data_IF_585449927092
#
_entry.id   IF_585449927092
#
_cell.length_a   1.000
_cell.length_b   1.000
_cell.length_c   1.000
_cell.angle_alpha   90.00
_cell.angle_beta   90.00
_cell.angle_gamma   90.00
#
_symmetry.space_group_name_H-M   'P 1'
#
loop_
_entity.id
_entity.type
_entity.pdbx_description
1 polymer ?
#
# COMPACT_ATOMS: atom_id res chain seq x y z
N UNK A 1 -1.01 -12.98 -13.96
CA UNK A 1 -1.61 -11.86 -14.22
C UNK A 1 -2.35 -11.17 -15.30
N UNK A 2 -3.71 -10.80 -15.13
CA UNK A 2 -4.46 -10.52 -15.85
C UNK A 2 -3.68 -9.56 -16.95
N UNK A 3 -3.92 -9.40 -18.07
CA UNK A 3 -2.99 -8.97 -19.21
C UNK A 3 -3.70 -7.27 -19.08
N UNK A 4 -4.73 -7.11 -18.65
CA UNK A 4 -5.46 -5.42 -18.54
C UNK A 4 -4.65 -4.80 -17.24
N UNK A 5 -4.48 -5.97 -16.15
CA UNK A 5 -3.81 -5.23 -15.19
C UNK A 5 -2.45 -4.74 -15.46
N UNK A 6 -1.57 -5.27 -16.19
CA UNK A 6 0.15 -5.11 -16.94
C UNK A 6 -0.17 -3.87 -17.46
N UNK A 7 -0.78 -4.18 -18.58
CA UNK A 7 -1.07 -3.03 -19.61
C UNK A 7 -1.86 -1.33 -19.33
N UNK A 8 -2.32 -1.77 -17.87
CA UNK A 8 -2.98 -0.01 -16.98
C UNK A 8 -2.05 -0.03 -16.47
N UNK A 9 -0.94 -0.71 -15.57
CA UNK A 9 0.56 0.29 -15.14
C UNK A 9 1.08 0.65 -16.13
N UNK A 10 1.51 0.13 -16.85
CA UNK A 10 2.32 0.74 -18.29
C UNK A 10 1.69 2.19 -18.77
N UNK A 11 0.76 2.34 -18.95
CA UNK A 11 -0.63 3.28 -19.52
C UNK A 11 -0.18 4.29 -18.93
N UNK A 12 -0.92 4.08 -17.36
CA UNK A 12 -0.79 5.01 -16.71
C UNK A 12 0.24 5.78 -16.24
N UNK A 13 1.63 4.94 -15.83
CA UNK A 13 2.94 5.58 -15.86
C UNK A 13 3.35 6.67 -17.30
N UNK A 14 2.47 6.59 -18.06
CA UNK A 14 2.50 7.36 -19.13
C UNK A 14 1.72 8.70 -19.37
N UNK A 15 1.17 8.61 -18.50
CA UNK A 15 -0.33 9.59 -18.52
C UNK A 15 0.70 10.84 -17.08
N UNK A 16 1.35 10.23 -16.24
CA UNK A 16 2.01 10.64 -15.05
C UNK A 16 3.86 11.00 -15.86
N UNK A 17 3.96 11.21 -17.25
CA UNK A 17 5.18 11.75 -17.71
C UNK A 17 6.20 10.58 -17.31
N UNK A 18 5.89 9.62 -16.84
CA UNK A 18 7.00 8.28 -16.18
C UNK A 18 7.44 9.02 -14.71
N UNK A 19 6.37 10.04 -13.67
CA UNK A 19 6.78 10.66 -12.48
C UNK A 19 6.19 10.19 -11.53
N UNK A 20 7.00 9.78 -10.58
CA UNK A 20 6.62 9.26 -8.77
C UNK A 20 5.35 10.67 -8.43
N UNK A 21 4.26 10.09 -8.15
CA UNK A 21 3.13 10.88 -7.67
C UNK A 21 3.81 11.55 -6.23
N UNK A 22 4.42 11.03 -5.72
CA UNK A 22 4.81 11.47 -4.28
C UNK A 22 6.13 12.19 -3.99
N UNK A 23 7.05 11.98 -5.14
CA UNK A 23 8.78 12.44 -5.58
C UNK A 23 8.62 13.38 -6.36
N UNK A 24 8.17 13.69 -7.37
CA UNK A 24 8.18 13.84 -8.67
C UNK A 24 9.70 13.27 -9.58
N UNK A 25 10.10 12.47 -9.09
CA UNK A 25 11.43 11.52 -9.56
C UNK A 25 10.96 10.98 -10.39
N UNK A 26 11.98 11.03 -11.75
CA UNK A 26 11.45 10.12 -12.84
C UNK A 26 11.86 8.78 -13.30
N UNK A 27 13.17 8.36 -12.26
CA UNK A 27 14.01 7.03 -12.39
C UNK A 27 13.27 5.86 -11.57
N UNK A 28 13.07 4.70 -12.20
CA UNK A 28 12.53 3.62 -11.53
C UNK A 28 10.76 3.68 -11.07
N UNK A 29 9.79 4.14 -12.02
CA UNK A 29 8.90 4.54 -11.82
C UNK A 29 8.14 2.77 -11.82
N UNK A 30 7.12 2.64 -11.04
CA UNK A 30 6.44 2.03 -11.05
C UNK A 30 4.72 2.09 -11.23
N UNK A 31 3.38 1.77 -12.25
CA UNK A 31 2.36 1.83 -11.96
C UNK A 31 1.87 0.79 -10.87
N UNK A 32 2.21 1.55 -9.50
CA UNK A 32 1.53 0.59 -8.05
C UNK A 32 -0.06 0.38 -8.06
N UNK A 33 -0.59 -0.60 -7.44
CA UNK A 33 -1.76 -0.70 -7.54
C UNK A 33 -2.37 0.17 -6.08
N UNK A 34 -3.80 0.70 -6.03
CA UNK A 34 -4.34 0.98 -4.73
C UNK A 34 -4.93 0.06 -4.26
N UNK A 35 -5.61 -0.68 -4.94
CA UNK A 35 -6.08 -2.18 -4.28
C UNK A 35 -5.16 -3.19 -4.91
N UNK A 36 -5.19 -4.10 -4.28
CA UNK A 36 -4.57 -5.28 -4.72
C UNK A 36 -5.63 -6.15 -5.29
N UNK A 37 -4.90 -7.04 -6.15
CA UNK A 37 -5.72 -8.16 -6.96
C UNK A 37 -6.06 -9.20 -6.07
N UNK A 38 -5.16 -9.49 -4.95
CA UNK A 38 -5.41 -10.36 -4.11
C UNK A 38 -6.47 -10.17 -2.77
N UNK A 39 -7.03 -8.70 -3.09
CA UNK A 39 -7.86 -8.28 -2.46
C UNK A 39 -9.43 -8.49 -3.57
N UNK A 40 -9.29 -8.74 -4.88
CA UNK A 40 -10.67 -8.69 -5.62
C UNK A 40 -11.44 -9.79 -6.43
N UNK A 41 -10.26 -10.90 -6.31
CA UNK A 41 -10.42 -12.37 -6.87
C UNK A 41 -11.77 -13.04 -6.32
N UNK A 42 -13.01 -12.35 -6.42
CA UNK A 42 -14.47 -12.82 -6.38
C UNK A 42 -14.60 -13.67 -5.17
N UNK A 43 -14.97 -13.29 -4.25
CA UNK A 43 -15.51 -13.51 -2.71
C UNK A 43 -16.14 -15.38 -2.49
N UNK A 44 -16.02 -15.93 -3.91
CA UNK A 44 -16.72 -16.95 -4.21
C UNK A 44 -16.57 -17.88 -4.34
N UNK A 45 -14.68 -18.29 -5.46
CA UNK A 45 -14.17 -19.34 -5.69
C UNK A 45 -13.06 -19.71 -5.21
N UNK A 46 -12.31 -18.71 -4.02
CA UNK A 46 -11.21 -18.98 -3.04
C UNK A 46 -12.08 -19.20 -1.86
N UNK A 47 -11.78 -20.66 -0.79
CA UNK A 47 -12.24 -20.79 0.13
C UNK A 47 -11.37 -19.75 1.51
N UNK A 48 -10.68 -18.53 0.78
CA UNK A 48 -9.96 -17.78 1.83
C UNK A 48 -10.43 -16.66 1.39
N UNK A 49 -10.93 -15.23 1.62
CA UNK A 49 -10.90 -13.98 2.41
C UNK A 49 -11.87 -13.53 2.98
N UNK A 50 -12.01 -14.27 4.00
CA UNK A 50 -13.22 -13.90 4.60
C UNK A 50 -12.55 -13.51 6.23
N UNK A 51 -11.43 -13.33 6.56
CA UNK A 51 -10.87 -12.94 8.15
C UNK A 51 -9.89 -11.72 8.21
N UNK A 52 -9.25 -11.60 7.48
CA UNK A 52 -9.22 -9.87 7.13
C UNK A 52 -9.97 -8.82 6.92
N UNK A 53 -11.15 -9.20 5.68
CA UNK A 53 -12.46 -8.67 5.74
C UNK A 53 -13.41 -8.48 6.45
N UNK A 54 -13.40 -10.07 7.69
CA UNK A 54 -14.19 -10.25 8.54
C UNK A 54 -13.39 -8.64 9.78
N UNK A 55 -12.10 -8.73 9.82
CA UNK A 55 -11.77 -7.52 10.86
C UNK A 55 -12.18 -6.32 10.17
N UNK A 56 -12.38 -5.56 8.67
CA UNK A 56 -12.41 -4.87 8.12
C UNK A 56 -13.90 -4.55 8.21
N UNK A 57 -14.96 -5.69 8.58
CA UNK A 57 -16.31 -5.31 9.01
C UNK A 57 -16.47 -4.42 10.35
N UNK A 58 -15.56 -4.74 10.88
CA UNK A 58 -15.67 -3.98 12.04
C UNK A 58 -15.34 -2.37 12.38
N UNK A 59 -14.60 -2.03 11.34
CA UNK A 59 -14.48 -0.83 11.04
C UNK A 59 -14.96 -0.27 9.51
N UNK A 60 -16.22 -0.74 8.77
CA UNK A 60 -16.44 -0.66 7.23
C UNK A 60 -18.16 -1.19 7.36
N UNK A 61 -18.69 -0.51 6.93
CA UNK A 61 -20.10 -1.32 6.10
C UNK A 61 -19.82 -2.38 5.42
N UNK A 62 -20.34 -3.29 5.05
CA UNK A 62 -19.62 -4.58 3.83
C UNK A 62 -20.06 -4.57 2.60
N UNK A 63 -21.40 -3.82 2.60
CA UNK A 63 -21.42 -3.73 1.10
C UNK A 63 -20.62 -3.36 -0.16
N UNK A 64 -19.63 -1.64 0.62
CA UNK A 64 -18.84 -1.37 -0.23
C UNK A 64 -17.68 -2.93 -0.54
N UNK A 65 -17.24 -3.55 0.04
CA UNK A 65 -16.14 -3.94 -0.07
C UNK A 65 -16.65 -5.52 -0.77
N UNK A 66 -18.10 -5.57 -0.44
CA UNK A 66 -18.66 -7.29 -0.96
C UNK A 66 -18.88 -7.00 -2.69
N UNK A 67 -19.02 -5.39 -3.02
CA UNK A 67 -19.52 -4.94 -4.49
C UNK A 67 -17.90 -4.68 -4.74
N UNK A 68 -17.08 -4.52 -4.52
CA UNK A 68 -15.95 -4.24 -4.77
C UNK A 68 -15.07 -5.26 -6.43
N UNK A 69 -15.50 -4.45 -7.30
CA UNK A 69 -15.32 -4.60 -8.49
C UNK A 69 -14.12 -3.82 -9.27
N UNK A 70 -12.92 -3.88 -9.94
CA UNK A 70 -12.00 -3.04 -10.27
C UNK A 70 -12.10 -3.29 -12.15
N UNK A 71 -13.19 -4.31 -12.39
CA UNK A 71 -13.29 -4.51 -14.25
C UNK A 71 -13.59 -3.25 -14.43
N UNK A 72 -13.05 -2.93 -15.90
CA UNK A 72 -12.87 -1.71 -16.48
C UNK A 72 -12.75 -0.77 -15.48
N UNK A 73 -11.71 -0.35 -14.72
CA UNK A 73 -11.34 0.47 -13.55
C UNK A 73 -10.11 0.20 -13.29
N UNK A 74 -9.25 -0.37 -14.23
CA UNK A 74 -7.83 -0.71 -13.84
C UNK A 74 -6.96 0.05 -13.69
N UNK A 75 -7.32 1.34 -14.65
CA UNK A 75 -6.47 2.39 -14.84
C UNK A 75 -6.18 3.53 -13.72
N UNK A 76 -7.61 3.42 -13.21
CA UNK A 76 -8.28 4.12 -12.22
C UNK A 76 -7.06 3.76 -10.87
N UNK A 77 -7.43 2.30 -10.54
CA UNK A 77 -6.54 1.81 -9.78
C UNK A 77 -5.36 1.53 -9.43
N UNK A 78 -4.51 2.59 -10.48
CA UNK A 78 -3.11 2.88 -10.50
C UNK A 78 -2.45 4.06 -9.85
N UNK A 79 -1.75 4.10 -9.38
CA UNK A 79 -0.61 5.02 -8.61
C UNK A 79 0.42 5.06 -9.23
N UNK A 80 1.19 5.99 -10.02
CA UNK A 80 2.74 5.51 -10.19
C UNK A 80 3.81 6.13 -8.81
N UNK A 81 4.66 5.34 -8.88
CA UNK A 81 5.22 5.45 -7.55
C UNK A 81 6.82 4.91 -8.18
N UNK A 82 7.66 5.69 -7.71
CA UNK A 82 8.92 5.28 -7.47
C UNK A 82 9.44 4.05 -6.66
N UNK A 83 10.48 2.96 -7.16
CA UNK A 83 10.51 1.79 -6.21
C UNK A 83 10.33 2.19 -4.72
N UNK A 84 11.62 3.43 -4.23
CA UNK A 84 11.36 2.79 -2.95
C UNK A 84 10.09 3.81 -2.31
N UNK A 85 9.06 4.63 -3.01
CA UNK A 85 7.93 4.99 -2.23
C UNK A 85 7.07 3.75 -2.37
N UNK A 86 7.36 3.10 -3.45
CA UNK A 86 6.20 1.42 -3.51
C UNK A 86 6.70 0.73 -2.87
N UNK A 87 7.76 0.58 -2.19
CA UNK A 87 8.65 -0.45 -1.32
C UNK A 87 7.78 -0.02 0.22
N UNK A 88 7.84 1.20 0.57
CA UNK A 88 7.31 2.06 1.87
C UNK A 88 6.24 1.75 2.17
N UNK A 89 4.86 2.23 0.32
CA UNK A 89 3.36 1.89 0.55
C UNK A 89 3.13 0.27 0.65
N UNK A 90 4.00 -0.64 0.05
CA UNK A 90 3.80 -1.87 0.31
C UNK A 90 4.27 -2.28 1.89
N UNK A 91 4.85 -1.81 2.27
CA UNK A 91 5.11 -2.49 4.13
C UNK A 91 4.19 -1.17 4.98
N UNK A 92 3.60 -0.83 4.66
CA UNK A 92 2.45 0.38 5.30
C UNK A 92 2.91 0.91 6.36
N UNK A 93 4.56 1.80 5.46
CA UNK A 93 5.11 2.54 6.50
C UNK A 93 4.49 4.19 6.24
N UNK A 94 3.58 4.03 4.94
CA UNK A 94 2.51 5.58 5.30
C UNK A 94 1.36 5.14 4.50
N UNK A 95 0.44 5.77 4.22
CA UNK A 95 -0.63 5.92 3.61
C UNK A 95 -0.97 7.35 3.01
N UNK A 96 -1.49 7.22 1.93
CA UNK A 96 -2.65 8.39 1.47
C UNK A 96 -3.51 9.01 2.06
N UNK A 97 -3.83 9.71 2.07
CA UNK A 97 -5.50 10.34 2.66
C UNK A 97 -6.10 11.17 1.58
N UNK A 98 -7.17 10.55 0.80
CA UNK A 98 -7.21 11.22 -0.70
C UNK A 98 -8.55 12.66 0.22
N UNK A 99 -7.92 13.71 -0.32
CA UNK A 99 -8.88 14.83 -0.02
C UNK A 99 -10.13 15.45 -1.59
N UNK A 100 -10.69 15.47 -1.17
CA UNK A 100 -12.00 15.99 -2.65
C UNK A 100 -11.56 17.23 -2.31
N UNK A 101 -11.02 18.14 -3.97
CA UNK A 101 -11.23 19.38 -4.01
C UNK A 101 -12.33 19.99 -3.87
N UNK A 102 -12.42 21.08 -3.34
CA UNK A 102 -13.63 21.51 -2.73
C UNK A 102 -14.25 22.44 -3.48
N UNK A 103 -13.99 22.49 -4.66
CA UNK A 103 -14.66 23.45 -5.75
C UNK A 103 -14.98 22.67 -7.32
N UNK A 104 -13.58 21.78 -7.04
CA UNK A 104 -13.30 21.19 -8.47
C UNK A 104 -13.12 19.30 -8.43
N UNK A 105 -14.13 18.84 -7.64
CA UNK A 105 -13.85 17.26 -7.59
C UNK A 105 -13.54 16.28 -8.17
N UNK A 106 -13.98 16.91 -9.56
CA UNK A 106 -13.89 16.02 -10.96
C UNK A 106 -12.55 15.82 -11.50
N UNK A 107 -12.08 17.27 -11.69
CA UNK A 107 -10.60 17.20 -12.43
C UNK A 107 -9.48 17.54 -11.57
N UNK A 108 -9.58 17.49 -10.06
CA UNK A 108 -8.50 17.57 -9.08
C UNK A 108 -8.68 17.16 -8.03
N UNK A 109 -7.81 16.06 -7.45
CA UNK A 109 -8.27 15.50 -6.23
C UNK A 109 -6.36 15.78 -5.25
N UNK A 110 -7.08 16.18 -3.37
CA UNK A 110 -5.61 16.07 -3.20
C UNK A 110 -5.77 14.93 -2.25
N UNK A 111 -3.97 14.45 -2.25
CA UNK A 111 -3.48 13.30 -1.53
C UNK A 111 -2.60 14.04 -0.56
N UNK A 112 -3.35 13.97 0.54
CA UNK A 112 -2.75 14.21 1.93
C UNK A 112 -1.18 12.85 2.54
N UNK A 113 0.00 13.35 2.63
CA UNK A 113 0.88 12.19 3.25
C UNK A 113 0.38 11.92 4.67
N UNK A 114 0.33 10.72 4.66
CA UNK A 114 0.17 10.43 6.52
C UNK A 114 1.12 8.93 6.65
N UNK A 115 2.59 9.20 7.09
CA UNK A 115 3.38 8.46 7.45
C UNK A 115 2.42 7.72 8.91
N UNK A 116 2.33 6.40 9.14
CA UNK A 116 2.12 5.58 9.70
C UNK A 116 3.20 5.54 10.49
N UNK A 117 2.97 5.10 11.83
CA UNK A 117 4.20 5.19 12.87
C UNK A 117 4.86 4.00 13.26
N UNK A 118 5.82 3.46 12.58
CA UNK A 118 6.91 2.23 12.69
C UNK A 118 7.31 1.47 13.82
N UNK A 119 7.12 0.60 13.75
CA UNK A 119 8.20 -0.12 14.47
C UNK A 119 9.07 0.05 14.49
N UNK A 120 10.12 0.25 15.18
CA UNK A 120 11.80 0.35 14.76
C UNK A 120 12.08 -1.16 14.53
N UNK A 121 13.58 -1.03 13.95
CA UNK A 121 14.07 -2.21 13.35
C UNK A 121 14.12 -3.21 14.27
N UNK A 122 13.86 -3.16 15.78
CA UNK A 122 13.44 -3.99 16.39
C UNK A 122 12.84 -4.68 17.14
N UNK A 123 11.32 -4.13 16.14
CA UNK A 123 10.28 -5.08 16.48
C UNK A 123 9.73 -3.44 18.19
N UNK A 124 10.03 -3.01 18.17
CA UNK A 124 9.28 -2.48 18.99
C UNK A 124 8.31 -0.92 18.31
N UNK A 125 7.86 -0.28 19.46
CA UNK A 125 7.07 0.93 18.96
C UNK A 125 7.22 1.92 18.73
N UNK A 126 7.78 2.96 17.63
CA UNK A 126 8.54 4.51 17.89
C UNK A 126 7.66 5.32 18.49
N UNK A 127 8.18 5.35 19.68
CA UNK A 127 7.39 6.43 20.55
C UNK A 127 8.06 7.67 20.74
N UNK A 128 8.95 8.15 19.78
CA UNK A 128 8.72 9.47 19.12
C UNK A 128 8.08 9.85 17.74
N UNK A 129 7.88 11.10 17.35
CA UNK A 129 7.71 11.90 15.92
C UNK A 129 8.61 10.99 15.12
N UNK A 130 8.18 10.38 13.16
CA UNK A 130 8.85 10.20 12.59
C UNK A 130 10.33 11.20 12.64
N UNK A 131 11.22 10.09 12.25
CA UNK A 131 12.71 10.88 12.18
C UNK A 131 12.87 9.90 10.85
N UNK A 132 13.14 11.16 9.73
CA UNK A 132 13.95 10.43 8.70
C UNK A 132 14.98 10.62 8.06
N UNK A 133 15.83 10.77 9.40
CA UNK A 133 17.81 10.45 9.50
C UNK A 133 17.39 9.31 9.71
N UNK A 134 16.50 8.61 10.82
CA UNK A 134 16.85 6.99 11.05
C UNK A 134 16.10 5.87 10.96
N UNK A 135 14.79 6.16 10.20
CA UNK A 135 13.42 5.13 9.82
C UNK A 135 13.77 5.85 8.15
N UNK A 136 14.41 6.14 7.44
CA UNK A 136 14.19 6.06 6.10
C UNK A 136 13.55 7.73 5.61
N UNK A 137 13.93 7.77 4.75
CA UNK A 137 12.82 8.66 3.81
C UNK A 137 12.71 8.54 2.44
N UNK A 138 11.48 9.16 1.91
CA UNK A 138 11.10 9.07 0.37
C UNK A 138 11.46 10.96 0.06
N UNK A 139 12.65 11.02 -1.08
CA UNK A 139 12.39 12.81 -1.24
C UNK A 139 11.89 13.10 -1.88
N UNK A 140 11.33 14.23 -2.22
CA UNK A 140 10.63 15.38 -2.77
C UNK A 140 11.70 15.89 -4.00
N UNK A 141 11.65 15.06 -5.18
CA UNK A 141 12.35 16.26 -6.15
C UNK A 141 12.29 17.36 -6.68
N UNK A 142 11.12 17.59 -6.37
CA UNK A 142 10.47 19.00 -6.86
C UNK A 142 10.15 20.15 -6.13
N UNK A 143 10.82 19.60 -4.80
CA UNK A 143 11.34 21.19 -3.62
C UNK A 143 12.56 21.10 -3.96
N UNK A 144 13.58 20.58 -4.51
CA UNK A 144 14.80 21.09 -4.75
C UNK A 144 15.07 22.34 -4.99
N UNK A 145 16.26 23.11 -4.65
CA UNK A 145 16.73 24.67 -4.60
C UNK A 145 17.62 23.91 -5.82
N UNK A 146 18.11 24.57 -6.86
CA UNK A 146 19.07 24.25 -7.57
C UNK A 146 20.29 24.78 -7.48
N UNK A 147 20.50 25.38 -6.60
CA UNK A 147 21.62 25.61 -5.73
C UNK A 147 22.59 24.94 -4.76
N UNK A 148 21.63 23.92 -4.13
CA UNK A 148 22.27 23.07 -2.84
C UNK A 148 22.40 21.41 -2.97
N UNK A 149 21.86 21.11 -4.22
CA UNK A 149 21.14 19.87 -4.72
C UNK A 149 20.97 19.08 -3.09
N UNK A 150 20.45 19.58 -2.43
CA UNK A 150 19.37 18.97 -1.28
C UNK A 150 18.05 18.79 -1.92
N UNK A 151 17.40 18.08 -1.70
CA UNK A 151 16.00 17.40 -2.54
C UNK A 151 15.14 17.10 -0.38
N UNK A 152 14.69 17.66 -0.30
CA UNK A 152 13.72 17.46 0.98
C UNK A 152 13.01 16.62 0.78
N UNK A 153 12.84 15.94 2.21
CA UNK A 153 12.06 14.54 2.54
C UNK A 153 10.49 14.79 2.64
N UNK A 154 9.77 14.28 1.96
CA UNK A 154 8.40 14.19 1.99
C UNK A 154 8.21 13.61 3.65
N UNK A 155 7.25 14.97 4.32
CA UNK A 155 6.81 14.92 5.48
C UNK A 155 5.21 14.40 5.25
N UNK A 156 5.13 14.33 7.16
CA UNK A 156 3.75 13.98 7.52
C UNK A 156 2.82 14.98 7.05
N UNK A 157 1.89 14.98 6.43
CA UNK A 157 1.06 16.24 6.41
C UNK A 157 1.03 16.67 4.78
N UNK A 158 2.38 16.57 4.64
CA UNK A 158 2.10 17.09 3.63
C UNK A 158 1.14 16.83 2.08
N UNK A 159 0.51 17.60 1.53
CA UNK A 159 -0.59 17.46 0.06
C UNK A 159 0.15 17.56 -1.05
N UNK A 160 -0.67 16.97 -1.89
CA UNK A 160 -0.24 16.74 -3.38
C UNK A 160 -1.33 16.82 -3.99
N UNK A 161 -1.60 17.53 -4.96
CA UNK A 161 -2.64 18.23 -5.88
C UNK A 161 -2.43 17.29 -7.29
N UNK A 162 -3.45 16.34 -7.65
CA UNK A 162 -3.02 15.73 -8.87
C UNK A 162 -4.35 16.62 -9.89
N UNK A 163 -4.20 16.88 -10.84
CA UNK A 163 -4.86 17.55 -11.61
C UNK A 163 -5.04 17.17 -12.81
N UNK A 164 -6.23 16.81 -13.10
CA UNK A 164 -6.36 16.01 -14.84
C UNK A 164 -6.38 16.94 -15.49
N UNK A 165 -5.45 16.59 -16.64
CA UNK A 165 -5.40 17.23 -17.83
C UNK A 165 -6.33 17.03 -18.49
N UNK A 166 -6.53 15.14 -18.62
CA UNK A 166 -7.85 15.41 -19.73
C UNK A 166 -8.71 14.06 -19.48
N UNK A 167 -10.11 14.22 -19.58
CA UNK A 167 -10.97 12.77 -18.64
C UNK A 167 -10.98 11.30 -19.31
N UNK A 168 -10.47 11.76 -20.76
CA UNK A 168 -10.46 10.69 -21.24
C UNK A 168 -9.04 9.53 -21.45
N UNK A 169 -8.22 10.29 -21.15
CA UNK A 169 -6.30 9.81 -21.53
C UNK A 169 -5.69 10.04 -20.26
N UNK A 170 -6.13 10.80 -19.04
CA UNK A 170 -5.35 10.70 -17.83
C UNK A 170 -6.89 10.84 -17.12
N UNK A 171 -7.67 10.27 -16.30
CA UNK A 171 -8.51 10.13 -15.53
C UNK A 171 -8.05 10.27 -14.01
N UNK A 172 -8.11 10.49 -12.84
CA UNK A 172 -7.86 10.90 -12.10
C UNK A 172 -8.68 9.86 -11.21
N UNK A 173 -7.18 8.55 -10.10
CA UNK A 173 -7.89 7.68 -9.75
C UNK A 173 -8.31 7.71 -9.21
N UNK A 174 -9.64 6.31 -8.98
CA UNK A 174 -10.41 6.61 -8.28
C UNK A 174 -10.89 7.13 -6.78
N UNK A 175 -10.92 7.44 -6.23
CA UNK A 175 -11.54 8.11 -4.88
C UNK A 175 -11.90 7.20 -3.91
N UNK A 176 -12.85 6.36 -4.11
CA UNK A 176 -12.95 5.17 -3.47
C UNK A 176 -11.88 4.19 -3.05
N UNK A 177 -11.58 3.85 -4.04
CA UNK A 177 -10.09 3.14 -4.07
C UNK A 177 -9.06 3.48 -2.80
N UNK A 178 -9.03 4.85 -3.65
CA UNK A 178 -7.59 5.58 -2.28
C UNK A 178 -8.74 5.71 -0.74
N UNK A 179 -9.38 5.36 -0.80
CA UNK A 179 -9.95 5.62 0.50
C UNK A 179 -9.84 4.58 1.63
N UNK A 180 -9.93 3.38 0.38
CA UNK A 180 -10.29 1.80 1.16
C UNK A 180 -8.96 1.49 1.39
N UNK A 181 -7.62 2.21 0.46
CA UNK A 181 -6.19 1.44 0.93
C UNK A 181 -6.11 2.03 1.99
N UNK A 182 -6.28 3.91 2.16
CA UNK A 182 -6.06 4.13 3.26
C UNK A 182 -6.19 4.19 4.52
N UNK A 183 -7.75 3.30 4.45
CA UNK A 183 -8.22 2.47 5.61
C UNK A 183 -7.18 1.39 5.51
N UNK A 184 -7.23 0.31 4.71
CA UNK A 184 -6.51 -0.91 4.79
C UNK A 184 -5.00 -0.26 5.95
N UNK A 185 -4.63 0.08 5.01
CA UNK A 185 -2.86 1.15 5.68
C UNK A 185 -3.42 0.98 7.12
N UNK A 186 -3.47 2.17 7.43
CA UNK A 186 -3.75 2.26 8.95
C UNK A 186 -3.94 0.87 9.62
N UNK A 187 -5.55 0.42 9.47
CA UNK A 187 -5.01 -0.92 10.48
C UNK A 187 -4.26 -1.83 10.27
N UNK A 188 -3.42 -2.44 9.36
CA UNK A 188 -2.44 -2.85 9.03
C UNK A 188 -1.02 -2.23 9.89
N UNK A 189 -0.94 -1.25 10.10
CA UNK A 189 0.77 -0.48 10.84
C UNK A 189 -0.18 -0.56 12.16
N UNK A 190 -1.57 0.02 12.46
CA UNK A 190 -2.10 0.02 13.75
C UNK A 190 -1.94 -1.82 14.06
N UNK A 191 -2.37 -3.01 13.84
CA UNK A 191 -1.85 -4.49 13.80
C UNK A 191 -0.41 -4.44 14.23
N UNK A 192 0.65 -4.03 13.06
CA UNK A 192 2.00 -4.09 13.23
C UNK A 192 2.78 -3.26 14.70
N UNK A 193 2.13 -2.21 14.93
CA UNK A 193 2.26 -1.08 15.71
C UNK A 193 2.31 -1.86 17.31
N UNK A 194 1.28 -2.17 17.63
CA UNK A 194 0.53 -2.94 18.63
C UNK A 194 1.12 -4.29 19.26
N UNK A 195 2.73 -4.44 18.64
CA UNK A 195 2.98 -5.77 18.55
C UNK A 195 2.53 -7.23 18.22
N UNK A 196 1.18 -6.91 17.68
CA UNK A 196 -0.10 -7.80 17.58
C UNK A 196 0.86 -8.91 16.62
N UNK A 197 1.86 -9.02 15.87
CA UNK A 197 2.79 -10.35 15.06
C UNK A 197 3.14 -11.02 15.89
N UNK A 198 3.70 -10.55 17.01
CA UNK A 198 4.40 -11.58 18.25
C UNK A 198 3.58 -12.20 18.83
N UNK A 199 2.06 -11.75 19.05
CA UNK A 199 1.43 -12.50 20.15
C UNK A 199 0.31 -13.57 18.91
N UNK A 200 0.21 -13.29 17.22
CA UNK A 200 -0.26 -13.97 16.59
C UNK A 200 0.34 -15.42 16.51
N UNK A 201 1.96 -14.78 16.06
CA UNK A 201 2.85 -15.56 16.06
C UNK A 201 3.68 -16.50 16.96
N UNK A 202 2.97 -16.09 18.60
CA UNK A 202 3.35 -16.52 19.40
C UNK A 202 3.78 -18.20 19.57
N UNK A 203 3.38 -18.87 18.76
CA UNK A 203 3.15 -20.16 19.13
C UNK A 203 4.36 -20.95 18.20
N UNK A 204 4.76 -22.58 18.27
CA UNK A 204 5.23 -23.15 17.36
C UNK A 204 4.78 -23.22 15.99
N UNK A 205 4.93 -23.24 15.28
CA UNK A 205 4.17 -23.07 14.03
C UNK A 205 3.63 -24.47 13.58
N UNK A 206 2.33 -24.50 12.95
CA UNK A 206 1.32 -25.31 12.71
C UNK A 206 2.04 -27.25 12.45
N UNK A 207 2.49 -28.13 13.48
CA UNK A 207 3.26 -29.25 13.61
C UNK A 207 2.72 -30.37 12.04
N UNK A 208 3.62 -30.29 11.08
CA UNK A 208 3.01 -31.35 10.25
C UNK A 208 3.21 -31.44 8.95
N UNK A 209 3.25 -30.17 8.38
CA UNK A 209 3.77 -29.67 7.27
C UNK A 209 5.33 -29.48 7.16
N UNK A 210 5.91 -30.10 6.10
CA UNK A 210 7.38 -30.55 5.75
C UNK A 210 7.66 -30.14 4.61
N UNK A 211 8.19 -28.74 4.15
CA UNK A 211 8.86 -28.53 3.04
C UNK A 211 8.37 -27.16 2.74
N UNK A 212 8.79 -26.04 1.87
CA UNK A 212 8.44 -25.11 1.04
C UNK A 212 7.20 -24.40 0.94
N UNK A 213 5.94 -23.56 1.68
CA UNK A 213 4.69 -24.54 1.08
C UNK A 213 4.67 -23.08 -0.36
N UNK A 214 5.65 -23.26 -1.08
CA UNK A 214 5.28 -22.00 -2.38
C UNK A 214 4.42 -22.37 -3.54
N UNK A 215 4.90 -24.02 -3.49
CA UNK A 215 3.80 -24.06 -4.86
C UNK A 215 2.65 -24.85 -4.57
N UNK A 216 2.65 -25.73 -3.73
CA UNK A 216 0.84 -26.58 -3.36
C UNK A 216 0.13 -26.11 -2.48
N UNK A 217 0.49 -25.04 -1.60
CA UNK A 217 -0.64 -25.39 -0.17
C UNK A 217 -1.11 -23.75 -0.47
N UNK A 218 -2.28 -23.77 -0.80
CA UNK A 218 -2.99 -22.57 -0.64
C UNK A 218 -3.32 -21.68 0.14
N UNK A 219 -2.53 -20.84 1.04
CA UNK A 219 -2.34 -20.14 1.63
C UNK A 219 -3.37 -18.70 1.52
N UNK A 220 -3.62 -18.51 2.76
CA UNK A 220 -5.36 -17.69 2.44
C UNK A 220 -4.63 -16.36 2.11
N UNK A 221 -4.47 -15.26 1.23
CA UNK A 221 -3.83 -14.21 0.87
C UNK A 221 -4.05 -12.88 1.95
N UNK A 222 -4.70 -13.51 3.54
CA UNK A 222 -4.34 -12.41 4.65
C UNK A 222 -3.00 -13.11 5.59
N UNK A 223 -3.60 -14.50 5.35
CA UNK A 223 -2.09 -14.40 6.13
C UNK A 223 -0.47 -14.20 5.82
N UNK A 224 -0.28 -14.41 3.75
CA UNK A 224 0.57 -14.45 3.66
C UNK A 224 1.30 -13.01 3.71
N UNK A 225 0.15 -11.67 3.76
CA UNK A 225 0.61 -10.75 4.32
C UNK A 225 1.25 -10.05 5.65
N UNK A 226 0.41 -11.17 6.69
CA UNK A 226 1.11 -11.06 8.15
C UNK A 226 2.25 -11.97 8.39
N UNK A 227 2.41 -12.91 7.66
CA UNK A 227 3.70 -13.60 7.16
C UNK A 227 4.57 -12.85 7.26
N UNK A 228 4.78 -12.38 5.76
CA UNK A 228 5.83 -11.16 5.08
C UNK A 228 6.45 -10.02 6.06
N UNK A 229 4.92 -9.91 6.68
CA UNK A 229 5.29 -8.54 7.85
C UNK A 229 5.86 -9.06 9.08
N UNK A 230 5.44 -10.27 9.13
CA UNK A 230 6.30 -11.09 10.64
C UNK A 230 7.81 -11.17 10.11
N UNK A 231 7.87 -11.58 9.40
CA UNK A 231 9.47 -11.84 8.69
C UNK A 231 10.12 -10.95 8.25
N UNK A 232 9.63 -9.85 7.71
CA UNK A 232 10.82 -8.37 8.24
C UNK A 232 10.73 -7.53 8.88
N UNK A 233 10.14 -8.10 10.28
CA UNK A 233 10.37 -7.58 11.86
C UNK A 233 10.65 -8.31 12.66
N UNK A 234 11.41 -9.43 12.13
CA UNK A 234 11.92 -10.82 12.84
C UNK A 234 11.44 -11.41 13.86
N UNK A 235 9.90 -11.53 13.64
CA UNK A 235 9.33 -12.01 14.67
C UNK A 235 9.30 -13.10 13.81
N UNK A 236 9.80 -14.10 13.07
CA UNK A 236 9.18 -14.90 12.34
C UNK A 236 11.16 -15.00 11.27
N UNK A 237 11.56 -16.22 11.59
CA UNK A 237 13.16 -16.64 10.88
C UNK A 237 12.44 -16.93 9.34
N UNK A 238 12.93 -17.15 8.18
CA UNK A 238 12.58 -17.20 6.90
C UNK A 238 12.35 -18.48 7.28
N UNK A 239 12.70 -19.36 7.60
CA UNK A 239 12.18 -20.96 8.01
C UNK A 239 11.01 -21.02 8.67
N UNK A 240 10.70 -20.13 9.57
CA UNK A 240 9.87 -20.54 10.61
C UNK A 240 8.42 -19.63 9.31
N UNK A 241 8.76 -18.71 8.87
CA UNK A 241 7.41 -18.08 8.48
C UNK A 241 7.09 -19.04 7.01
N UNK A 242 8.36 -19.85 6.47
CA UNK A 242 8.14 -20.89 5.17
C UNK A 242 7.11 -22.17 6.09
N UNK A 243 6.83 -22.29 7.42
CA UNK A 243 5.99 -23.58 8.09
C UNK A 243 4.86 -22.83 8.78
N UNK A 244 4.43 -21.38 8.78
CA UNK A 244 3.39 -20.76 8.85
C UNK A 244 1.97 -20.73 8.20
#
# INVERSE_FOLDING_TARGET
>A
RPKADRDAQEIVKGWYNNMCTLTGGTFFIEGTRIIDFRVTKKLGVYKGPLTIWRMLKTFWPLEDLRSLDISGDEQRNILPLRIDAHTFWDNHHFALRPLEHPTDPTHRLYLQMVWLKNITTEGNLARSPWDHRVNGTITDFRRGSGDDDTFPAVRHGDVYELVMADEVTGPLPNIHFLRLRYAIQKLLAGMKAAGALKDIFRGPPPSGIKGPVRDEVYMRGDWEMLIEAAEQEGVLSVEAAEQW
#
